data_IF_973242542773
#
_entry.id   IF_973242542773
#
_cell.length_a   1.000
_cell.length_b   1.000
_cell.length_c   1.000
_cell.angle_alpha   90.00
_cell.angle_beta   90.00
_cell.angle_gamma   90.00
#
_symmetry.space_group_name_H-M   'P 1'
#
loop_
_entity.id
_entity.type
_entity.pdbx_description
1 polymer ?
#
# COMPACT_ATOMS: atom_id res chain seq x y z
N UNK A 1 -10.79 -14.76 32.61
CA UNK A 1 -11.99 -15.03 31.53
C UNK A 1 -13.28 -14.07 31.78
N UNK A 2 -12.73 -12.70 31.45
CA UNK A 2 -14.48 -11.88 31.17
C UNK A 2 -15.06 -12.53 29.53
N UNK A 3 -16.12 -12.55 30.15
CA UNK A 3 -17.22 -13.03 29.44
C UNK A 3 -17.58 -11.97 27.70
N UNK A 4 -17.16 -12.61 26.75
CA UNK A 4 -17.21 -12.20 25.23
C UNK A 4 -18.60 -11.82 25.09
N UNK A 5 -19.57 -12.04 25.49
CA UNK A 5 -20.67 -11.72 25.68
C UNK A 5 -21.01 -10.43 26.16
N UNK A 6 -20.92 -10.78 27.15
CA UNK A 6 -21.07 -9.20 28.54
C UNK A 6 -20.22 -8.16 27.46
N UNK A 7 -18.86 -7.71 27.17
CA UNK A 7 -18.69 -7.10 26.58
C UNK A 7 -19.93 -5.84 25.26
N UNK A 8 -19.96 -7.23 24.29
CA UNK A 8 -20.75 -7.15 23.38
C UNK A 8 -22.26 -6.37 23.57
N UNK A 9 -23.00 -6.57 24.65
CA UNK A 9 -23.98 -6.33 25.49
C UNK A 9 -23.29 -4.85 25.80
N UNK A 10 -22.65 -4.11 26.68
CA UNK A 10 -21.68 -3.03 27.32
C UNK A 10 -22.07 -2.14 25.90
N UNK A 11 -21.27 -2.37 24.66
CA UNK A 11 -21.06 -1.75 23.96
C UNK A 11 -22.34 -1.46 23.10
N UNK A 12 -22.86 -2.53 22.82
CA UNK A 12 -24.68 -2.10 22.36
C UNK A 12 -24.98 -1.20 23.21
N UNK A 13 -25.57 -1.14 24.46
CA UNK A 13 -25.91 -0.44 25.45
C UNK A 13 -25.40 1.00 24.98
N UNK A 14 -23.66 1.04 25.32
CA UNK A 14 -23.52 2.41 25.26
C UNK A 14 -24.23 3.33 23.83
N UNK A 15 -23.56 2.45 22.77
CA UNK A 15 -24.26 3.02 21.46
C UNK A 15 -25.61 3.64 21.54
N UNK A 16 -26.49 2.65 22.28
CA UNK A 16 -27.99 3.10 22.10
C UNK A 16 -28.15 4.13 23.42
N UNK A 17 -27.23 4.61 24.60
CA UNK A 17 -27.13 5.54 24.91
C UNK A 17 -26.72 7.17 24.39
N UNK A 18 -25.60 6.78 23.62
CA UNK A 18 -24.66 8.02 23.08
C UNK A 18 -24.28 8.72 21.47
N UNK A 19 -25.13 7.01 20.90
CA UNK A 19 -24.66 6.98 19.81
C UNK A 19 -23.06 7.05 19.17
N UNK A 20 -22.67 6.58 20.20
CA UNK A 20 -21.04 6.58 19.76
C UNK A 20 -20.18 6.04 18.53
N UNK A 21 -20.92 5.69 18.02
CA UNK A 21 -20.25 4.45 16.58
C UNK A 21 -20.99 5.66 15.34
N UNK A 22 -22.12 6.35 15.53
CA UNK A 22 -22.35 6.68 14.39
C UNK A 22 -21.77 7.14 12.94
N UNK A 23 -20.29 7.78 13.82
CA UNK A 23 -19.70 8.65 12.79
C UNK A 23 -18.24 7.97 12.60
N UNK A 24 -18.09 7.26 13.03
CA UNK A 24 -16.97 5.90 13.28
C UNK A 24 -16.22 5.83 12.27
N UNK A 25 -15.20 5.86 12.24
CA UNK A 25 -14.46 5.89 10.55
C UNK A 25 -13.51 5.11 11.04
N UNK A 26 -12.75 4.98 12.28
CA UNK A 26 -11.02 4.47 12.68
C UNK A 26 -11.73 3.29 14.02
N UNK A 27 -11.32 2.36 13.70
CA UNK A 27 -11.54 1.01 14.76
C UNK A 27 -10.24 0.16 14.69
N UNK A 28 -10.53 0.38 15.97
CA UNK A 28 -8.61 -0.54 16.67
C UNK A 28 -9.43 -1.78 17.81
N UNK A 29 -8.89 -3.07 17.34
CA UNK A 29 -9.63 -4.27 18.04
C UNK A 29 -8.27 -4.99 18.45
N UNK A 30 -6.93 -4.40 18.88
CA UNK A 30 -6.20 -5.15 18.90
C UNK A 30 -6.28 -6.13 20.03
N UNK A 31 -5.82 -7.19 20.05
CA UNK A 31 -6.12 -8.03 21.14
C UNK A 31 -7.15 -8.90 21.26
N UNK A 32 -7.69 -8.64 20.20
CA UNK A 32 -9.60 -9.19 20.09
C UNK A 32 -9.46 -10.74 19.61
N UNK A 33 -10.29 -11.44 20.41
CA UNK A 33 -10.68 -12.35 19.88
C UNK A 33 -11.23 -12.67 18.45
N UNK A 34 -11.01 -13.29 17.40
CA UNK A 34 -11.79 -13.45 15.98
C UNK A 34 -13.02 -13.53 15.77
N UNK A 35 -13.82 -13.97 16.76
CA UNK A 35 -15.58 -13.89 17.24
C UNK A 35 -16.16 -12.78 17.09
N UNK A 36 -15.16 -12.81 18.59
CA UNK A 36 -15.77 -11.00 18.63
C UNK A 36 -15.97 -9.72 17.77
N UNK A 37 -14.42 -9.98 16.64
CA UNK A 37 -14.19 -9.20 16.03
C UNK A 37 -15.23 -8.82 14.68
N UNK A 38 -16.17 -10.26 14.53
CA UNK A 38 -16.97 -10.33 13.52
C UNK A 38 -17.90 -9.75 14.19
N UNK A 39 -18.37 -9.96 15.46
CA UNK A 39 -19.77 -9.62 16.10
C UNK A 39 -19.54 -8.11 15.98
N UNK A 40 -18.31 -7.84 16.01
CA UNK A 40 -18.38 -5.92 16.41
C UNK A 40 -18.88 -5.55 14.96
N UNK A 41 -17.90 -6.18 14.27
CA UNK A 41 -18.46 -5.50 12.70
C UNK A 41 -19.59 -5.19 12.17
N UNK A 42 -20.36 -6.50 12.77
CA UNK A 42 -21.79 -6.60 12.25
C UNK A 42 -22.19 -5.40 13.01
N UNK A 43 -22.30 -5.90 14.22
CA UNK A 43 -23.35 -4.79 15.45
C UNK A 43 -23.02 -3.28 14.60
N UNK A 44 -21.20 -3.12 13.91
CA UNK A 44 -21.19 -1.51 13.32
C UNK A 44 -21.57 -1.30 12.25
N UNK A 45 -21.82 -2.21 11.51
CA UNK A 45 -22.42 -2.01 9.98
C UNK A 45 -24.20 -1.45 10.73
N UNK A 46 -24.38 -1.94 11.43
CA UNK A 46 -26.09 -2.08 11.44
C UNK A 46 -26.27 -0.43 12.06
N UNK A 47 -25.36 -0.09 12.93
CA UNK A 47 -25.34 0.92 13.60
C UNK A 47 -24.43 2.56 13.30
N UNK A 48 -23.80 2.22 12.04
CA UNK A 48 -22.78 3.32 11.97
C UNK A 48 -23.34 3.39 10.36
N UNK A 49 -23.00 5.25 10.06
CA UNK A 49 -23.80 5.82 8.99
C UNK A 49 -22.29 5.93 8.13
N UNK A 50 -21.12 5.89 8.67
CA UNK A 50 -20.08 5.44 8.03
C UNK A 50 -19.84 4.91 7.31
N UNK A 51 -18.48 4.02 6.59
CA UNK A 51 -17.73 3.43 6.25
C UNK A 51 -16.75 3.18 7.02
N UNK A 52 -16.21 1.90 6.97
CA UNK A 52 -14.85 2.40 7.78
C UNK A 52 -13.69 2.19 7.05
N UNK A 53 -13.08 3.58 7.42
CA UNK A 53 -11.97 3.77 6.65
C UNK A 53 -10.85 3.04 6.93
N UNK A 54 -10.43 3.05 8.34
CA UNK A 54 -9.24 2.45 9.48
C UNK A 54 -9.43 1.21 9.94
N UNK A 55 -8.69 0.02 10.05
CA UNK A 55 -9.47 -1.29 10.72
C UNK A 55 -7.99 -1.21 11.45
N UNK A 56 -7.72 -1.77 12.78
CA UNK A 56 -6.42 -2.34 13.39
C UNK A 56 -7.25 -3.94 13.92
N UNK A 57 -6.25 -4.84 13.34
CA UNK A 57 -6.37 -6.22 13.91
C UNK A 57 -5.79 -6.77 14.51
N UNK A 58 -4.43 -6.09 15.21
CA UNK A 58 -3.41 -6.58 16.04
C UNK A 58 -3.45 -7.42 16.75
N UNK A 59 -2.77 -8.51 16.71
CA UNK A 59 -2.92 -9.51 17.31
C UNK A 59 -4.32 -10.02 17.51
N UNK A 60 -4.68 -10.29 16.70
CA UNK A 60 -6.33 -11.02 17.13
C UNK A 60 -5.85 -12.57 17.23
N UNK A 61 -6.51 -13.18 17.59
CA UNK A 61 -6.39 -15.04 18.25
C UNK A 61 -7.87 -15.07 17.37
N UNK A 62 -7.69 -16.43 17.47
CA UNK A 62 -8.73 -17.73 17.75
C UNK A 62 -9.65 -17.14 16.38
N UNK A 63 -8.67 -16.60 15.43
CA UNK A 63 -9.70 -16.14 13.88
C UNK A 63 -10.25 -17.48 13.04
N UNK A 64 -12.16 -17.30 13.03
CA UNK A 64 -12.59 -18.71 12.41
C UNK A 64 -12.15 -18.86 11.11
N UNK A 65 -12.37 -19.51 10.11
CA UNK A 65 -11.96 -20.31 9.47
C UNK A 65 -12.70 -19.02 7.65
N UNK A 66 -13.51 -18.74 8.01
CA UNK A 66 -13.92 -17.69 7.28
C UNK A 66 -14.53 -16.23 7.71
N UNK A 67 -13.25 -15.56 8.79
CA UNK A 67 -13.32 -14.77 9.35
C UNK A 67 -12.48 -13.57 8.57
N UNK A 68 -11.89 -13.72 7.19
CA UNK A 68 -11.07 -12.57 6.09
C UNK A 68 -12.67 -12.39 5.17
N UNK A 69 -13.24 -13.65 5.17
CA UNK A 69 -14.31 -13.65 4.08
C UNK A 69 -15.35 -12.60 4.68
N UNK A 70 -16.09 -12.84 5.96
CA UNK A 70 -16.83 -12.34 6.83
C UNK A 70 -16.29 -10.62 7.09
N UNK A 71 -14.92 -10.56 7.18
CA UNK A 71 -14.36 -8.94 7.35
C UNK A 71 -14.27 -8.44 6.05
N UNK A 72 -14.04 -8.31 5.07
CA UNK A 72 -14.53 -7.86 3.73
C UNK A 72 -16.15 -7.76 3.47
N UNK A 73 -16.88 -8.50 3.31
CA UNK A 73 -18.31 -8.20 3.62
C UNK A 73 -18.95 -7.68 4.86
N UNK A 74 -18.06 -7.30 5.69
CA UNK A 74 -18.65 -6.57 6.77
C UNK A 74 -17.99 -5.06 6.76
N UNK A 75 -16.93 -4.73 6.15
CA UNK A 75 -16.08 -3.61 6.13
C UNK A 75 -16.12 -2.69 5.29
N UNK A 76 -16.55 -3.11 3.76
CA UNK A 76 -16.78 -2.17 2.74
C UNK A 76 -15.12 -1.90 2.30
N UNK A 77 -15.58 -0.44 1.51
CA UNK A 77 -13.98 0.08 1.22
C UNK A 77 -13.24 0.14 2.41
N UNK A 78 -11.67 -0.57 2.80
CA UNK A 78 -10.82 0.05 3.63
C UNK A 78 -10.53 0.72 3.46
N UNK A 79 -9.75 1.26 3.76
CA UNK A 79 -8.50 2.34 3.13
C UNK A 79 -7.01 2.09 3.68
N UNK A 80 -7.39 1.50 5.21
CA UNK A 80 -6.35 0.79 5.97
C UNK A 80 -6.50 -0.28 7.12
N UNK A 81 -5.85 -1.47 7.31
CA UNK A 81 -5.91 -2.66 7.71
C UNK A 81 -4.83 -3.43 8.34
N UNK A 82 -4.81 -3.41 9.74
CA UNK A 82 -3.54 -3.79 9.80
C UNK A 82 -3.94 -5.19 10.73
N UNK A 83 -3.50 -5.84 10.43
CA UNK A 83 -3.52 -7.38 10.27
C UNK A 83 -2.06 -8.35 11.05
N UNK A 84 -0.95 -7.29 11.87
CA UNK A 84 -0.07 -7.79 12.46
C UNK A 84 -0.44 -8.81 13.10
N UNK A 85 0.33 -9.87 12.90
CA UNK A 85 0.21 -10.69 14.37
C UNK A 85 -1.11 -11.82 14.79
N UNK A 86 -1.85 -11.29 14.11
CA UNK A 86 -3.12 -12.53 13.89
C UNK A 86 -2.72 -14.06 13.43
N UNK A 87 -3.05 -14.94 14.16
CA UNK A 87 -2.95 -16.29 14.48
C UNK A 87 -4.33 -16.83 13.80
N UNK A 88 -3.84 -16.61 12.44
CA UNK A 88 -5.15 -17.73 11.58
C UNK A 88 -4.43 -19.16 11.58
N UNK A 89 -5.66 -19.58 12.74
CA UNK A 89 -5.71 -21.39 12.23
C UNK A 89 -5.51 -21.82 10.82
N UNK A 90 -5.43 -22.64 10.49
CA UNK A 90 -5.00 -23.48 9.17
C UNK A 90 -6.70 -23.11 8.28
N UNK A 91 -6.29 -22.97 7.52
CA UNK A 91 -7.59 -21.97 6.59
C UNK A 91 -6.99 -22.90 5.07
N UNK A 92 -7.54 -24.76 4.93
CA UNK A 92 -7.11 -25.07 3.68
C UNK A 92 -7.99 -24.53 3.00
N UNK A 93 -9.06 -24.27 2.92
CA UNK A 93 -10.01 -23.88 1.98
C UNK A 93 -9.86 -22.56 1.44
N UNK A 94 -9.11 -22.04 1.64
CA UNK A 94 -8.87 -20.40 1.12
C UNK A 94 -8.33 -20.20 -0.12
N UNK A 95 -8.88 -19.93 -1.07
CA UNK A 95 -8.28 -19.75 -2.41
C UNK A 95 -8.12 -19.03 -3.24
N UNK A 96 -9.12 -17.27 -2.42
CA UNK A 96 -8.47 -16.13 -3.08
C UNK A 96 -8.46 -15.41 -2.09
N UNK A 97 -7.63 -14.42 -1.94
CA UNK A 97 -7.27 -13.57 -0.55
C UNK A 97 -6.81 -11.97 -1.35
N UNK A 98 -7.54 -10.74 -1.24
CA UNK A 98 -7.40 -9.88 -1.44
C UNK A 98 -7.38 -8.75 -0.25
N UNK A 99 -5.61 -8.26 -0.51
CA UNK A 99 -5.33 -7.04 0.72
C UNK A 99 -4.22 -6.04 0.16
N UNK A 100 -5.55 -5.59 -1.06
CA UNK A 100 -4.57 -4.89 -1.94
C UNK A 100 -4.21 -3.20 -1.43
N UNK A 101 -5.24 -3.39 -0.77
CA UNK A 101 -5.46 -1.77 -0.03
C UNK A 101 -4.80 -1.17 1.24
N UNK A 102 -3.69 -2.22 1.61
CA UNK A 102 -3.01 -1.77 3.03
C UNK A 102 -1.94 -1.10 2.99
N UNK A 103 -2.43 0.17 3.54
CA UNK A 103 -1.68 1.40 3.31
C UNK A 103 -0.89 1.43 4.95
N UNK A 104 0.43 1.18 5.33
CA UNK A 104 0.74 1.49 6.36
C UNK A 104 1.52 3.16 6.75
N UNK A 105 0.48 3.87 7.34
CA UNK A 105 1.15 4.85 7.95
C UNK A 105 1.77 4.83 8.84
N UNK A 106 3.00 4.98 8.82
CA UNK A 106 4.24 5.55 9.41
C UNK A 106 5.13 4.77 10.72
N UNK A 107 5.02 3.15 9.86
CA UNK A 107 5.93 2.53 10.74
C UNK A 107 6.59 1.35 9.32
N UNK A 108 7.72 1.29 9.15
CA UNK A 108 8.36 0.42 8.12
C UNK A 108 7.85 -1.13 8.50
N UNK A 109 6.97 -1.24 7.20
CA UNK A 109 6.44 -2.82 7.40
C UNK A 109 6.26 -3.29 8.97
N UNK A 110 4.80 -3.49 8.71
CA UNK A 110 4.30 -4.73 9.33
C UNK A 110 4.35 -5.79 8.45
N UNK A 111 5.79 -6.64 8.54
CA UNK A 111 6.49 -7.47 8.00
C UNK A 111 5.28 -9.21 7.76
N UNK A 112 4.73 -9.58 6.94
CA UNK A 112 3.99 -10.68 6.83
C UNK A 112 5.00 -11.55 6.57
N UNK A 113 5.67 -12.62 7.53
CA UNK A 113 6.35 -14.13 7.22
C UNK A 113 5.63 -14.71 5.97
N UNK A 114 5.78 -15.06 5.05
CA UNK A 114 5.35 -15.36 3.96
C UNK A 114 5.54 -16.93 4.24
N UNK A 115 6.23 -17.61 5.14
CA UNK A 115 6.08 -18.86 5.55
C UNK A 115 5.24 -19.23 6.11
N UNK A 116 4.82 -18.32 7.35
CA UNK A 116 3.58 -18.47 8.14
C UNK A 116 2.38 -18.65 7.26
N UNK A 117 2.43 -17.43 6.03
CA UNK A 117 1.19 -17.38 5.37
C UNK A 117 1.08 -18.55 4.54
N UNK A 118 1.94 -19.40 3.95
CA UNK A 118 2.37 -20.77 3.10
C UNK A 118 2.19 -21.65 4.07
N UNK A 119 1.86 -21.63 5.45
CA UNK A 119 2.01 -22.90 6.20
C UNK A 119 0.03 -22.53 6.51
N UNK A 120 -0.36 -21.78 7.03
CA UNK A 120 -1.72 -21.16 7.54
C UNK A 120 -2.36 -21.51 6.13
N UNK A 121 -2.47 -21.33 4.91
CA UNK A 121 -3.47 -20.95 3.21
C UNK A 121 -2.68 -21.69 2.92
N UNK A 122 -2.62 -23.18 2.27
CA UNK A 122 -1.64 -23.97 1.40
C UNK A 122 -2.01 -23.89 0.12
N UNK A 123 -3.85 -23.72 -0.06
CA UNK A 123 -4.56 -23.64 -1.19
C UNK A 123 -4.68 -22.45 -2.16
N UNK A 124 -4.49 -21.28 -1.91
CA UNK A 124 -4.42 -20.12 -2.28
C UNK A 124 -4.05 -20.06 -4.31
N UNK A 125 -5.28 -19.81 -4.57
CA UNK A 125 -5.50 -19.35 -6.19
C UNK A 125 -4.83 -18.28 -6.72
N UNK A 126 -5.61 -17.01 -5.81
CA UNK A 126 -5.60 -15.95 -6.48
C UNK A 126 -5.00 -15.13 -5.07
N UNK A 127 -3.66 -14.32 -5.09
CA UNK A 127 -3.39 -13.55 -4.03
C UNK A 127 -2.96 -12.00 -4.73
N UNK A 128 -4.13 -11.38 -4.35
CA UNK A 128 -3.78 -9.67 -4.38
C UNK A 128 -3.39 -9.27 -3.38
N UNK A 129 -1.80 -8.16 -3.13
CA UNK A 129 -0.91 -7.91 -2.14
C UNK A 129 -0.45 -6.52 -2.14
N UNK A 130 -1.13 -5.91 -3.03
CA UNK A 130 -0.89 -4.37 -3.48
C UNK A 130 -0.24 -3.76 -2.07
N UNK A 131 0.91 -2.63 -1.91
CA UNK A 131 1.16 -1.96 -1.03
C UNK A 131 1.58 -2.87 0.36
N UNK A 132 1.65 -4.29 0.43
CA UNK A 132 2.08 -5.10 1.40
C UNK A 132 4.25 -5.47 1.21
N UNK A 133 4.07 -5.11 2.17
CA UNK A 133 5.29 -5.89 2.83
C UNK A 133 6.14 -7.46 3.37
N UNK A 134 5.86 -8.12 2.25
CA UNK A 134 6.15 -9.24 3.22
C UNK A 134 7.89 -9.65 3.49
N UNK A 135 8.12 -10.20 4.53
CA UNK A 135 9.08 -10.70 5.47
C UNK A 135 9.68 -11.92 5.02
N UNK A 136 11.04 -12.92 4.32
CA UNK A 136 11.29 -14.23 4.19
C UNK A 136 12.22 -14.59 4.88
N UNK A 137 12.10 -15.60 6.12
CA UNK A 137 13.12 -15.80 6.56
C UNK A 137 13.88 -16.94 5.65
N UNK A 138 15.37 -17.04 5.32
CA UNK A 138 15.89 -17.78 3.87
C UNK A 138 15.89 -19.10 4.88
N UNK A 139 14.71 -19.90 5.01
CA UNK A 139 14.71 -21.21 5.10
C UNK A 139 14.16 -22.14 4.24
N UNK A 140 14.96 -23.02 4.00
CA UNK A 140 14.92 -23.69 2.11
C UNK A 140 13.45 -24.83 2.02
N UNK A 141 12.57 -24.64 3.30
CA UNK A 141 12.09 -26.05 3.63
C UNK A 141 10.26 -25.32 3.00
N UNK A 142 9.45 -24.32 2.79
CA UNK A 142 9.04 -23.87 2.30
C UNK A 142 8.36 -24.46 1.26
N UNK A 143 7.71 -25.22 1.27
CA UNK A 143 7.39 -25.62 -0.83
C UNK A 143 5.90 -24.29 -0.68
N UNK A 144 6.44 -23.63 -1.74
CA UNK A 144 4.88 -22.43 -1.58
C UNK A 144 3.78 -22.58 -2.18
N UNK A 145 3.06 -21.90 -2.54
CA UNK A 145 1.84 -21.81 -2.45
C UNK A 145 1.60 -22.60 -4.20
N UNK A 146 1.46 -24.18 -4.18
CA UNK A 146 1.56 -24.89 -5.10
C UNK A 146 0.18 -24.89 -6.31
N UNK A 147 -0.83 -24.05 -6.12
CA UNK A 147 -1.99 -24.03 -6.60
C UNK A 147 -2.06 -22.44 -7.06
N UNK A 148 -1.11 -21.53 -6.86
CA UNK A 148 -1.25 -19.68 -7.30
C UNK A 148 -1.75 -19.99 -8.86
N UNK A 149 -2.41 -19.08 -9.24
CA UNK A 149 -3.18 -18.61 -10.47
C UNK A 149 -2.71 -17.24 -10.65
N UNK A 150 -2.56 -16.89 -9.63
CA UNK A 150 -2.70 -15.19 -10.27
C UNK A 150 -1.98 -14.38 -8.39
N UNK A 151 -1.32 -13.64 -8.93
CA UNK A 151 -0.28 -12.83 -7.90
C UNK A 151 -0.40 -11.37 -8.61
N UNK A 152 -0.71 -10.96 -7.60
CA UNK A 152 -0.67 -9.23 -7.38
C UNK A 152 0.02 -8.50 -6.41
N UNK A 153 1.45 -7.51 -6.33
CA UNK A 153 1.97 -7.76 -5.25
C UNK A 153 2.75 -6.35 -6.57
N UNK A 154 1.74 -5.06 -6.27
CA UNK A 154 2.47 -3.66 -6.57
C UNK A 154 3.32 -3.40 -5.24
N UNK A 155 4.09 -3.50 -5.41
CA UNK A 155 5.22 -3.00 -4.35
C UNK A 155 5.40 -1.16 -4.19
N UNK A 156 4.73 -0.75 -2.88
CA UNK A 156 4.71 0.74 -2.74
C UNK A 156 6.57 1.88 -3.00
N UNK A 157 7.36 1.61 -4.27
CA UNK A 157 8.40 1.53 -4.86
C UNK A 157 8.76 3.42 -4.49
N UNK A 158 7.10 3.72 -4.62
CA UNK A 158 7.76 5.36 -4.61
C UNK A 158 7.97 5.67 -3.13
N UNK A 159 8.22 5.07 -1.90
CA UNK A 159 8.89 5.34 -0.52
C UNK A 159 10.22 5.01 -0.88
N UNK A 160 10.84 3.61 -1.32
CA UNK A 160 11.78 3.13 -1.55
C UNK A 160 12.68 3.36 -2.86
N UNK A 161 12.22 3.72 -4.08
CA UNK A 161 12.48 3.69 -5.14
C UNK A 161 13.89 5.40 -4.90
N UNK A 162 14.90 5.02 -5.21
CA UNK A 162 16.25 6.33 -5.22
C UNK A 162 16.39 6.25 -5.88
N UNK A 163 16.75 5.71 -6.94
CA UNK A 163 17.13 5.85 -8.13
C UNK A 163 16.24 5.08 -9.73
N UNK A 164 16.15 5.59 -10.42
CA UNK A 164 14.87 4.98 -11.70
C UNK A 164 16.00 5.25 -12.64
N UNK A 165 16.31 4.23 -13.69
CA UNK A 165 16.60 4.35 -14.71
C UNK A 165 15.66 4.13 -16.20
N UNK A 166 15.74 4.92 -16.94
CA UNK A 166 14.96 4.82 -17.98
C UNK A 166 15.05 5.55 -19.36
N UNK A 167 16.82 5.42 -19.25
CA UNK A 167 17.66 5.58 -20.43
C UNK A 167 17.40 4.74 -21.79
N UNK A 168 17.63 5.60 -23.05
CA UNK A 168 17.34 4.86 -24.07
C UNK A 168 15.29 4.22 -24.02
N UNK A 169 14.44 4.36 -23.42
CA UNK A 169 13.48 4.23 -23.36
C UNK A 169 13.00 5.30 -24.68
N UNK A 170 12.57 4.75 -26.01
CA UNK A 170 11.62 4.94 -27.15
C UNK A 170 10.45 5.51 -26.99
N UNK A 171 9.64 4.73 -25.50
CA UNK A 171 7.89 4.60 -25.35
C UNK A 171 7.61 5.77 -24.83
N UNK A 172 7.42 7.12 -25.48
CA UNK A 172 7.21 8.34 -25.10
C UNK A 172 5.89 7.93 -23.88
N UNK A 173 4.73 6.74 -23.99
CA UNK A 173 3.63 7.16 -23.36
C UNK A 173 3.77 5.95 -21.77
N UNK A 174 4.94 5.17 -22.12
CA UNK A 174 5.28 4.27 -20.92
C UNK A 174 6.15 5.03 -19.90
N UNK A 175 7.37 6.44 -20.56
CA UNK A 175 7.57 7.14 -19.85
C UNK A 175 6.04 8.08 -18.78
N UNK A 176 5.63 8.60 -20.06
CA UNK A 176 4.46 9.49 -18.92
C UNK A 176 3.65 8.64 -18.10
N UNK A 177 3.08 7.48 -18.76
CA UNK A 177 2.62 6.85 -17.27
C UNK A 177 3.81 6.46 -16.13
N UNK A 178 4.77 6.10 -16.49
CA UNK A 178 5.54 6.04 -15.46
C UNK A 178 5.89 7.76 -14.54
N UNK A 179 5.95 8.55 -14.97
CA UNK A 179 5.83 9.90 -14.13
C UNK A 179 4.65 10.41 -13.59
N UNK A 180 3.56 9.79 -14.20
CA UNK A 180 2.02 10.18 -14.22
C UNK A 180 2.19 9.48 -12.70
N UNK A 181 2.43 8.13 -12.40
CA UNK A 181 2.69 7.46 -11.29
C UNK A 181 3.01 7.98 -10.12
N UNK A 182 4.58 8.73 -10.39
CA UNK A 182 4.50 9.72 -9.42
C UNK A 182 4.23 10.48 -8.98
N UNK A 183 3.34 11.09 -9.74
CA UNK A 183 2.64 13.03 -9.66
C UNK A 183 1.54 12.25 -8.94
N UNK A 184 0.63 11.40 -9.33
CA UNK A 184 -0.44 10.71 -8.29
C UNK A 184 -0.42 10.61 -6.75
N UNK A 185 0.85 9.95 -6.82
CA UNK A 185 1.40 10.18 -5.03
C UNK A 185 1.75 11.56 -4.26
N UNK A 186 1.47 11.46 -3.13
CA UNK A 186 1.46 12.21 -2.68
C UNK A 186 2.93 12.41 -1.89
N UNK A 187 4.02 14.37 -2.06
CA UNK A 187 5.07 14.38 -2.71
C UNK A 187 5.94 13.47 -1.06
N UNK A 188 4.84 13.73 0.13
CA UNK A 188 5.73 13.23 0.93
C UNK A 188 6.17 11.42 1.02
N UNK A 189 5.79 10.68 -0.06
CA UNK A 189 5.98 9.03 -0.08
C UNK A 189 6.85 9.48 -1.41
N UNK A 190 6.88 9.92 -1.99
CA UNK A 190 8.06 9.91 -3.24
C UNK A 190 9.68 10.43 -2.22
N UNK A 191 10.73 9.26 -2.83
CA UNK A 191 11.81 9.22 -2.27
C UNK A 191 13.20 9.30 -3.48
N UNK A 192 12.79 9.76 -4.38
CA UNK A 192 13.29 9.95 -5.79
C UNK A 192 14.82 10.70 -5.98
N UNK A 193 15.58 10.34 -6.03
CA UNK A 193 16.63 11.34 -5.81
C UNK A 193 18.16 11.18 -6.87
N UNK A 194 17.63 10.12 -7.58
CA UNK A 194 18.71 10.00 -9.09
C UNK A 194 17.73 9.53 -10.37
N UNK A 195 17.65 9.94 -11.74
CA UNK A 195 16.93 9.67 -12.51
C UNK A 195 17.65 9.37 -13.91
N UNK A 196 17.63 8.88 -15.00
CA UNK A 196 18.29 8.62 -15.98
C UNK A 196 17.40 8.25 -17.08
N UNK A 197 17.69 9.07 -18.05
CA UNK A 197 16.67 9.59 -18.92
C UNK A 197 16.93 9.17 -20.69
N UNK A 198 18.68 9.47 -20.12
CA UNK A 198 19.64 9.67 -21.41
C UNK A 198 19.25 8.65 -22.55
N UNK A 199 19.22 9.34 -23.47
CA UNK A 199 18.98 8.84 -25.15
C UNK A 199 17.36 8.45 -25.13
N UNK A 200 16.20 8.82 -24.02
CA UNK A 200 15.12 8.45 -24.11
C UNK A 200 13.51 9.43 -24.98
N UNK A 201 12.91 9.45 -25.15
CA UNK A 201 11.68 9.74 -25.96
C UNK A 201 10.91 10.75 -24.76
N UNK A 202 11.69 10.86 -23.19
CA UNK A 202 10.57 12.37 -22.51
C UNK A 202 10.60 13.49 -23.30
N UNK A 203 9.40 13.58 -23.10
CA UNK A 203 8.59 15.04 -23.71
C UNK A 203 9.14 16.37 -22.55
N UNK A 204 9.37 17.50 -23.05
CA UNK A 204 9.21 18.80 -22.20
C UNK A 204 7.92 18.85 -21.07
N UNK A 205 6.72 18.62 -21.01
CA UNK A 205 5.81 18.71 -20.35
C UNK A 205 5.74 17.49 -19.17
N UNK A 206 6.32 15.81 -19.75
CA UNK A 206 6.11 15.08 -18.45
C UNK A 206 7.76 15.38 -17.41
N UNK A 207 8.83 16.14 -17.96
CA UNK A 207 9.91 16.56 -17.21
C UNK A 207 9.60 17.67 -16.61
N UNK A 208 8.70 18.51 -17.22
CA UNK A 208 7.77 19.71 -16.20
C UNK A 208 7.54 19.16 -15.22
N UNK A 209 5.99 18.29 -15.30
CA UNK A 209 5.46 17.65 -14.06
C UNK A 209 6.07 17.21 -13.15
N UNK A 210 7.54 16.04 -13.51
CA UNK A 210 7.79 15.25 -12.42
C UNK A 210 9.02 16.17 -12.23
N UNK A 211 9.50 17.68 -12.17
CA UNK A 211 10.15 18.37 -11.83
C UNK A 211 9.48 19.51 -10.19
N UNK A 212 8.42 19.81 -10.73
CA UNK A 212 7.59 20.61 -10.47
C UNK A 212 7.05 19.97 -8.82
N UNK A 213 6.71 18.23 -8.94
CA UNK A 213 5.93 17.34 -7.89
C UNK A 213 7.21 17.27 -7.10
N UNK A 214 8.74 16.59 -7.70
CA UNK A 214 9.61 15.84 -7.08
C UNK A 214 10.83 16.35 -6.90
N UNK A 215 11.08 17.53 -7.81
CA UNK A 215 12.25 18.43 -7.78
C UNK A 215 12.92 18.83 -6.69
N UNK A 216 12.44 18.83 -5.14
CA UNK A 216 12.88 19.37 -4.26
C UNK A 216 13.60 17.84 -3.61
N UNK A 217 14.02 16.67 -3.93
CA UNK A 217 13.99 15.57 -3.46
C UNK A 217 15.05 15.17 -4.39
N UNK A 218 14.96 15.44 -5.74
CA UNK A 218 15.94 15.02 -7.16
C UNK A 218 17.44 15.71 -6.86
N UNK A 219 18.60 15.17 -7.03
CA UNK A 219 19.60 15.23 -6.61
C UNK A 219 20.90 15.16 -7.85
N UNK A 220 19.60 14.71 -8.73
CA UNK A 220 20.65 14.23 -10.63
C UNK A 220 19.56 13.71 -11.49
N UNK A 221 19.90 14.28 -12.61
CA UNK A 221 19.00 13.88 -13.75
C UNK A 221 19.96 13.81 -14.71
N UNK A 222 19.69 13.00 -15.61
CA UNK A 222 20.51 13.01 -16.87
C UNK A 222 19.61 13.15 -17.89
N UNK A 223 20.07 13.96 -18.19
CA UNK A 223 18.93 14.57 -20.14
C UNK A 223 19.63 14.38 -20.92
N UNK A 224 20.77 13.84 -21.19
CA UNK A 224 21.27 13.56 -22.70
C UNK A 224 20.81 12.66 -23.56
N UNK A 225 21.29 13.39 -24.95
CA UNK A 225 20.67 12.62 -25.69
C UNK A 225 19.30 12.28 -26.24
N UNK A 226 18.64 13.29 -25.41
CA UNK A 226 16.94 13.07 -25.01
C UNK A 226 16.69 13.51 -26.57
N UNK A 227 15.78 13.04 -27.46
CA UNK A 227 15.39 13.68 -29.02
C UNK A 227 14.43 14.92 -28.64
N UNK A 228 13.29 14.51 -27.84
CA UNK A 228 12.48 15.75 -28.03
C UNK A 228 12.27 16.68 -27.04
N UNK A 229 13.82 16.79 -26.33
CA UNK A 229 14.03 17.73 -25.61
C UNK A 229 15.31 19.09 -26.33
N UNK A 230 14.45 20.09 -26.14
CA UNK A 230 15.70 21.40 -26.72
C UNK A 230 17.49 21.48 -26.71
N UNK A 231 18.16 21.57 -27.40
CA UNK A 231 19.46 21.29 -27.16
C UNK A 231 20.22 21.73 -25.64
N UNK A 232 19.85 22.97 -25.51
CA UNK A 232 20.41 23.44 -24.04
C UNK A 232 20.27 22.75 -23.03
N UNK A 233 19.60 21.84 -22.84
CA UNK A 233 19.11 21.23 -21.91
C UNK A 233 19.47 19.61 -21.87
N UNK A 234 20.39 18.57 -22.95
CA UNK A 234 20.78 17.96 -23.36
C UNK A 234 21.92 17.37 -22.44
N UNK A 235 21.69 17.63 -21.18
CA UNK A 235 23.26 17.94 -20.33
C UNK A 235 22.40 16.72 -18.87
N UNK A 236 23.50 16.17 -18.31
CA UNK A 236 23.49 16.15 -16.98
C UNK A 236 23.45 17.14 -15.97
N UNK A 237 22.55 16.87 -15.18
CA UNK A 237 21.81 18.10 -13.84
C UNK A 237 22.27 17.24 -12.71
N UNK A 238 23.07 18.37 -11.72
CA UNK A 238 23.26 17.79 -10.54
C UNK A 238 23.94 19.18 -9.81
N UNK A 239 23.83 19.12 -8.16
CA UNK A 239 23.84 20.09 -7.13
C UNK A 239 23.09 21.68 -8.19
N UNK A 240 23.50 22.52 -7.92
CA UNK A 240 23.84 23.82 -8.39
C UNK A 240 23.06 23.81 -9.78
N UNK A 241 23.71 23.54 -10.66
CA UNK A 241 23.06 23.33 -12.31
C UNK A 241 21.42 22.49 -12.15
N UNK A 242 21.15 21.68 -11.21
CA UNK A 242 20.01 21.16 -11.24
C UNK A 242 18.73 22.37 -10.44
N UNK A 243 19.45 22.79 -9.34
CA UNK A 243 18.79 23.90 -8.91
C UNK A 243 18.31 25.29 -9.83
N UNK A 244 19.11 25.12 -10.61
CA UNK A 244 18.66 26.39 -11.79
C UNK A 244 17.46 25.43 -12.59
N UNK A 245 17.52 25.10 -12.84
CA UNK A 245 16.73 23.90 -13.94
C UNK A 245 15.41 24.12 -12.99
N UNK A 246 15.70 23.49 -11.89
CA UNK A 246 14.42 23.87 -11.28
C UNK A 246 13.31 25.05 -10.97
N UNK A 247 14.58 26.33 -10.72
CA UNK A 247 13.72 27.25 -10.78
C UNK A 247 13.32 27.70 -12.15
N UNK A 248 14.02 27.16 -13.14
CA UNK A 248 13.25 27.48 -14.73
C UNK A 248 11.85 27.34 -14.91
N UNK A 249 11.40 25.84 -14.25
CA UNK A 249 10.08 25.41 -14.26
C UNK A 249 9.33 25.79 -13.51
N UNK A 250 10.05 26.58 -12.50
CA UNK A 250 8.81 27.14 -11.04
C UNK A 250 8.22 28.72 -11.34
N UNK A 251 9.36 29.15 -12.30
CA UNK A 251 8.95 30.71 -13.24
C UNK A 251 8.16 30.34 -14.09
N UNK A 252 7.74 29.47 -14.61
CA UNK A 252 6.85 29.36 -15.62
C UNK A 252 5.48 28.12 -15.51
N UNK A 253 4.89 28.30 -13.64
CA UNK A 253 3.63 28.45 -13.49
C UNK A 253 2.93 29.51 -13.11
#
# INVERSE_FOLDING_TARGET
>A
MANSRYLMEQLKNLHSASKIFQFVNEINLTDWKGEMVLKFLHFFKECSENEIHSLNLKNVTNAPTDFFKSLVNSTGSLRYLNISGITVEYCPNLQVLDISNVTSLGTPCSSISIEKFQQSCPNIRILRAANVCFQTTCSSSAIGWTKLEELSIPFNWKNSLVDIDLSWNKSESSIDECVQSFCDAPKHEINLKRIDFRGSAISLETLRRLIVHCGDRIVKIDLQSCRSLPRGMKRLFQGEDFLHLRQQFYDLT
#
